data_IF_724761455932
#
_entry.id   IF_724761455932
#
_cell.length_a   1.000
_cell.length_b   1.000
_cell.length_c   1.000
_cell.angle_alpha   90.00
_cell.angle_beta   90.00
_cell.angle_gamma   90.00
#
_symmetry.space_group_name_H-M   'P 1'
#
loop_
_entity.id
_entity.type
_entity.pdbx_description
1 polymer ?
#
# COMPACT_ATOMS: atom_id res chain seq x y z
N UNK A 1 -56.98 56.54 -46.44
CA UNK A 1 -55.72 56.16 -46.23
C UNK A 1 -55.54 56.02 -44.30
N UNK A 2 -55.33 55.06 -43.89
CA UNK A 2 -55.36 54.44 -42.55
C UNK A 2 -53.78 54.42 -42.28
N UNK A 3 -52.82 54.81 -41.53
CA UNK A 3 -51.96 54.39 -40.95
C UNK A 3 -51.87 53.42 -40.00
N UNK A 4 -51.39 52.36 -40.08
CA UNK A 4 -51.45 51.46 -38.90
C UNK A 4 -49.85 51.50 -38.28
N UNK A 5 -50.07 51.89 -36.90
CA UNK A 5 -48.53 51.83 -36.23
C UNK A 5 -48.88 50.10 -35.80
N UNK A 6 -47.47 49.65 -36.34
CA UNK A 6 -47.20 48.22 -35.65
C UNK A 6 -46.29 48.75 -33.95
N UNK A 7 -46.47 48.57 -33.30
CA UNK A 7 -45.62 48.35 -31.89
C UNK A 7 -45.50 46.88 -31.90
N UNK A 8 -43.70 47.11 -31.90
CA UNK A 8 -43.27 46.32 -31.47
C UNK A 8 -42.86 46.01 -30.22
N UNK A 9 -43.56 45.00 -29.38
CA UNK A 9 -43.17 44.42 -28.24
C UNK A 9 -41.67 44.14 -27.89
N UNK A 10 -40.31 44.23 -27.76
CA UNK A 10 -39.51 43.64 -27.23
C UNK A 10 -39.33 42.84 -25.87
N UNK A 11 -39.60 41.60 -26.22
CA UNK A 11 -39.35 40.60 -25.15
C UNK A 11 -37.79 40.85 -24.87
N UNK A 12 -37.37 41.14 -23.73
CA UNK A 12 -36.65 40.84 -22.95
C UNK A 12 -36.61 39.84 -22.19
N UNK A 13 -36.28 38.62 -22.66
CA UNK A 13 -35.97 37.50 -22.27
C UNK A 13 -35.47 37.79 -20.50
N UNK A 14 -35.32 37.97 -19.99
CA UNK A 14 -34.31 37.69 -18.53
C UNK A 14 -33.47 36.94 -18.75
N UNK A 15 -32.41 37.02 -18.83
CA UNK A 15 -31.05 36.40 -18.44
C UNK A 15 -30.92 35.19 -16.92
N UNK A 16 -31.19 34.07 -16.81
CA UNK A 16 -30.96 33.47 -14.85
C UNK A 16 -29.57 34.08 -14.48
N UNK A 17 -29.35 34.72 -13.55
CA UNK A 17 -28.73 35.25 -13.23
C UNK A 17 -28.07 33.94 -12.44
N UNK A 18 -27.13 33.33 -13.00
CA UNK A 18 -26.54 32.16 -12.28
C UNK A 18 -25.66 33.16 -11.09
N UNK A 19 -26.32 32.04 -9.71
CA UNK A 19 -25.89 32.46 -8.56
C UNK A 19 -24.45 32.07 -8.20
N UNK A 20 -23.15 32.58 -8.40
CA UNK A 20 -21.76 32.63 -8.17
C UNK A 20 -22.26 32.05 -6.91
N UNK A 21 -22.18 30.57 -6.16
CA UNK A 21 -22.05 30.17 -5.23
C UNK A 21 -20.69 30.09 -4.59
N UNK A 22 -20.34 30.54 -3.84
CA UNK A 22 -19.29 30.48 -2.73
C UNK A 22 -18.41 29.05 -2.95
N UNK A 23 -17.20 29.21 -3.63
CA UNK A 23 -16.33 27.81 -3.17
C UNK A 23 -16.09 27.48 -2.25
N UNK A 24 -16.74 26.74 -0.95
CA UNK A 24 -16.16 26.78 0.18
C UNK A 24 -14.92 25.61 -0.01
N UNK A 25 -13.96 26.19 0.31
CA UNK A 25 -12.81 25.61 0.68
C UNK A 25 -13.16 24.18 0.81
N UNK A 26 -12.79 23.16 -0.22
CA UNK A 26 -13.05 22.03 0.66
C UNK A 26 -12.29 21.48 1.46
N UNK A 27 -13.20 20.51 2.41
CA UNK A 27 -12.39 20.65 3.77
C UNK A 27 -11.48 19.16 3.32
N UNK A 28 -10.22 19.88 3.01
CA UNK A 28 -9.36 18.55 2.76
C UNK A 28 -9.71 17.55 4.54
N UNK A 29 -10.33 16.51 4.15
CA UNK A 29 -10.56 16.20 5.72
C UNK A 29 -8.47 14.91 5.30
N UNK A 30 -8.07 15.30 6.55
CA UNK A 30 -6.95 14.69 6.23
C UNK A 30 -6.73 13.03 6.28
N UNK A 31 -5.71 12.46 5.17
CA UNK A 31 -6.40 11.13 5.13
C UNK A 31 -6.06 10.15 6.79
N UNK A 32 -6.47 9.35 6.65
CA UNK A 32 -6.85 8.26 7.53
C UNK A 32 -5.20 8.12 7.91
N UNK A 33 -4.76 8.50 9.52
CA UNK A 33 -4.01 8.13 9.67
C UNK A 33 -2.95 6.70 9.56
N UNK A 34 -2.24 6.55 8.67
CA UNK A 34 -1.87 4.91 8.79
C UNK A 34 -1.94 4.22 9.59
N UNK A 35 -1.96 3.51 10.16
CA UNK A 35 -1.51 2.16 10.88
C UNK A 35 0.25 1.74 10.48
N UNK A 36 0.59 2.37 11.57
CA UNK A 36 1.85 2.03 11.99
C UNK A 36 2.11 0.22 11.64
N UNK A 37 3.29 0.20 10.85
CA UNK A 37 3.48 -1.67 10.92
C UNK A 37 3.57 -1.51 12.51
N UNK A 38 3.62 -3.02 12.34
CA UNK A 38 3.38 -3.69 13.99
C UNK A 38 4.52 -4.63 13.84
N UNK A 39 5.93 -3.86 13.37
CA UNK A 39 7.33 -4.73 13.46
C UNK A 39 7.68 -4.99 14.51
N UNK A 40 7.58 -6.37 15.28
CA UNK A 40 8.25 -6.53 16.46
C UNK A 40 10.04 -5.95 16.44
N UNK A 41 10.25 -5.61 17.56
CA UNK A 41 11.86 -5.30 17.62
C UNK A 41 12.24 -6.33 18.53
N UNK A 42 12.02 -7.62 19.22
CA UNK A 42 12.68 -8.56 19.12
C UNK A 42 12.20 -9.94 18.04
N UNK A 43 12.50 -10.47 17.31
CA UNK A 43 12.55 -11.69 16.64
C UNK A 43 12.26 -13.12 17.56
N UNK A 44 11.55 -13.53 17.10
CA UNK A 44 10.89 -14.89 18.02
C UNK A 44 10.83 -15.99 16.28
N UNK A 45 11.34 -17.33 16.52
CA UNK A 45 11.32 -18.49 15.41
C UNK A 45 11.68 -17.76 14.15
N UNK A 46 13.01 -17.60 14.28
CA UNK A 46 14.24 -17.14 13.56
C UNK A 46 14.71 -18.38 13.15
N UNK A 47 14.56 -19.34 12.17
CA UNK A 47 15.27 -21.34 11.80
C UNK A 47 16.13 -20.67 10.70
N UNK A 48 16.36 -19.59 9.65
CA UNK A 48 17.11 -19.46 8.49
C UNK A 48 17.90 -18.94 9.06
N UNK A 49 17.96 -17.49 9.26
CA UNK A 49 18.27 -16.37 9.73
C UNK A 49 19.17 -16.23 11.24
N UNK A 50 20.26 -15.81 11.18
CA UNK A 50 20.66 -16.02 12.73
C UNK A 50 19.98 -14.93 13.97
N UNK A 51 19.79 -15.58 14.55
CA UNK A 51 18.91 -14.56 16.24
C UNK A 51 19.89 -13.54 16.40
N UNK A 52 20.63 -13.09 15.95
CA UNK A 52 21.71 -11.81 16.53
C UNK A 52 21.48 -11.16 15.26
N UNK A 53 20.50 -11.28 13.83
CA UNK A 53 20.79 -10.61 13.45
C UNK A 53 19.81 -9.17 13.69
N UNK A 54 20.04 -8.09 13.12
CA UNK A 54 19.92 -6.58 13.59
C UNK A 54 18.41 -6.33 12.75
N UNK A 55 17.37 -5.48 13.42
CA UNK A 55 16.26 -5.48 12.74
C UNK A 55 16.17 -4.51 10.98
N UNK A 56 17.41 -4.11 11.35
CA UNK A 56 17.27 -3.34 10.18
C UNK A 56 18.00 -4.45 8.98
N UNK A 57 19.06 -5.12 9.20
CA UNK A 57 18.95 -6.16 8.46
C UNK A 57 18.43 -7.36 8.16
N UNK A 58 17.74 -7.71 9.26
CA UNK A 58 16.40 -8.54 8.87
C UNK A 58 15.43 -7.75 7.59
N UNK A 59 14.95 -6.53 8.04
CA UNK A 59 13.86 -6.01 7.15
C UNK A 59 14.58 -5.95 5.93
N UNK A 60 15.67 -5.66 5.85
CA UNK A 60 16.59 -5.31 4.54
C UNK A 60 16.76 -7.03 3.60
N UNK A 61 17.03 -8.12 3.90
CA UNK A 61 16.83 -9.20 3.93
C UNK A 61 15.13 -9.88 3.05
N UNK A 62 14.23 -9.51 4.23
CA UNK A 62 12.66 -9.88 3.79
C UNK A 62 12.52 -8.44 2.89
N UNK A 63 12.72 -7.51 2.68
CA UNK A 63 12.79 -6.73 1.57
C UNK A 63 13.03 -7.31 0.54
N UNK A 64 14.11 -7.11 0.19
CA UNK A 64 15.07 -7.82 -1.12
C UNK A 64 13.86 -9.17 -1.23
N UNK A 65 13.78 -10.47 -0.68
CA UNK A 65 13.42 -11.63 -0.74
C UNK A 65 11.84 -11.50 -1.52
N UNK A 66 11.37 -10.37 -0.48
CA UNK A 66 9.40 -10.49 -1.37
C UNK A 66 9.88 -9.44 -2.84
N UNK A 67 10.45 -8.50 -2.76
CA UNK A 67 10.63 -7.92 -4.09
C UNK A 67 10.76 -9.37 -5.25
N UNK A 68 12.17 -9.95 -5.13
CA UNK A 68 12.87 -11.00 -5.89
C UNK A 68 11.68 -12.30 -6.22
N UNK A 69 10.54 -12.69 -5.31
CA UNK A 69 9.28 -13.29 -5.44
C UNK A 69 8.17 -12.80 -6.18
N UNK A 70 8.35 -11.07 -5.83
CA UNK A 70 7.21 -10.62 -6.77
C UNK A 70 5.88 -10.84 -5.61
N UNK A 71 6.04 -11.42 -4.43
CA UNK A 71 4.90 -11.41 -2.99
C UNK A 71 4.90 -10.57 -2.28
N UNK A 72 3.70 -10.27 -1.63
CA UNK A 72 3.84 -9.18 -0.32
C UNK A 72 4.28 -9.77 1.04
N UNK A 73 4.26 -8.90 2.22
CA UNK A 73 4.57 -9.93 3.55
C UNK A 73 3.70 -11.05 3.83
N UNK A 74 2.04 -10.25 3.58
CA UNK A 74 1.35 -11.15 3.76
C UNK A 74 1.30 -12.44 3.26
N UNK A 75 1.79 -12.89 1.97
CA UNK A 75 2.29 -13.99 1.57
C UNK A 75 2.17 -15.28 2.08
N UNK A 76 3.67 -14.45 2.95
CA UNK A 76 4.45 -16.07 3.60
C UNK A 76 4.21 -15.69 5.85
N UNK A 77 3.44 -14.38 5.82
CA UNK A 77 2.99 -14.25 7.19
C UNK A 77 1.86 -13.95 7.39
N UNK A 78 1.24 -14.38 8.85
CA UNK A 78 0.10 -14.08 9.32
C UNK A 78 -0.11 -12.59 9.50
N UNK A 79 -0.29 -11.60 8.98
CA UNK A 79 -0.25 -10.84 8.57
C UNK A 79 -1.14 -9.65 7.77
N UNK A 80 -1.44 -8.74 8.39
CA UNK A 80 -2.70 -8.26 7.57
C UNK A 80 -1.55 -7.30 6.32
N UNK A 81 -2.43 -6.63 5.02
CA UNK A 81 -1.67 -6.32 4.10
C UNK A 81 -0.97 -5.03 4.37
N UNK A 82 -1.26 -4.32 5.39
CA UNK A 82 -0.79 -2.97 6.00
C UNK A 82 -0.41 -3.06 7.14
N UNK A 83 0.72 -4.42 7.42
CA UNK A 83 1.27 -5.06 8.41
C UNK A 83 0.81 -4.53 9.90
N UNK A 84 -0.56 -3.33 9.93
CA UNK A 84 -0.42 -3.30 11.40
C UNK A 84 -0.88 -4.42 12.45
N UNK A 85 -1.53 -5.65 11.81
CA UNK A 85 -1.93 -6.36 12.63
C UNK A 85 -1.60 -8.21 12.10
N UNK A 86 -1.67 -9.00 13.07
CA UNK A 86 -1.38 -10.01 12.83
C UNK A 86 -0.12 -10.49 13.55
N UNK A 87 1.02 -11.54 13.31
CA UNK A 87 2.26 -11.94 13.54
C UNK A 87 3.09 -12.84 12.83
N UNK A 88 4.00 -11.54 12.71
CA UNK A 88 5.18 -12.52 12.30
C UNK A 88 6.22 -13.80 12.60
N UNK A 89 6.10 -14.17 13.73
CA UNK A 89 6.55 -14.99 14.05
C UNK A 89 5.54 -16.29 14.11
N UNK A 90 4.58 -16.47 13.55
CA UNK A 90 3.36 -17.09 13.43
C UNK A 90 4.10 -18.13 11.87
N UNK A 91 3.31 -19.58 12.00
CA UNK A 91 3.81 -20.45 11.44
C UNK A 91 2.62 -21.24 10.58
N UNK A 92 1.66 -20.45 10.84
CA UNK A 92 -0.09 -20.68 10.33
C UNK A 92 -0.24 -20.41 8.54
N UNK A 93 0.88 -19.73 8.38
CA UNK A 93 1.17 -20.17 6.39
C UNK A 93 2.50 -20.99 5.80
N UNK A 94 1.92 -22.08 5.46
CA UNK A 94 2.64 -22.93 4.55
C UNK A 94 3.51 -22.19 3.57
N UNK A 95 3.37 -21.42 2.83
CA UNK A 95 4.23 -20.50 2.01
C UNK A 95 5.37 -19.55 3.20
N UNK A 96 5.46 -19.65 4.40
CA UNK A 96 6.43 -19.29 5.30
C UNK A 96 7.74 -20.63 5.01
N UNK A 97 6.85 -21.66 5.37
CA UNK A 97 7.82 -22.79 5.65
C UNK A 97 8.88 -23.05 3.94
N UNK A 98 7.98 -22.64 2.89
CA UNK A 98 8.37 -23.21 1.45
C UNK A 98 9.32 -22.18 1.27
N UNK A 99 9.36 -20.64 1.91
CA UNK A 99 9.78 -19.73 1.76
C UNK A 99 11.24 -19.78 2.74
N UNK A 100 11.35 -20.66 3.91
CA UNK A 100 12.18 -21.16 4.96
C UNK A 100 13.59 -21.97 3.60
N UNK A 101 12.25 -23.07 2.82
CA UNK A 101 13.47 -23.38 2.31
C UNK A 101 14.12 -23.28 0.90
N UNK A 102 13.33 -22.66 0.32
CA UNK A 102 14.30 -21.37 -0.31
C UNK A 102 15.35 -20.77 -0.06
N UNK A 103 15.06 -20.41 0.67
CA UNK A 103 16.46 -19.63 1.37
C UNK A 103 17.72 -20.49 2.00
N UNK A 104 16.81 -21.48 2.24
CA UNK A 104 18.13 -22.55 2.92
C UNK A 104 18.74 -23.00 1.39
N UNK A 105 17.94 -23.38 0.57
CA UNK A 105 18.86 -23.39 -0.92
C UNK A 105 19.49 -22.21 -1.29
N UNK A 106 19.31 -21.36 -1.66
CA UNK A 106 20.05 -20.00 -1.65
C UNK A 106 21.20 -20.28 -1.09
N UNK A 107 21.46 -20.13 0.23
CA UNK A 107 22.47 -19.80 1.05
C UNK A 107 23.41 -21.53 0.99
N UNK A 108 23.03 -22.59 1.01
CA UNK A 108 23.91 -23.64 0.38
C UNK A 108 24.69 -23.48 -0.88
N UNK A 109 23.85 -23.06 -1.90
CA UNK A 109 24.21 -22.70 -3.29
C UNK A 109 25.53 -21.71 -3.22
N UNK A 110 25.10 -20.60 -2.17
CA UNK A 110 26.38 -19.44 -2.60
C UNK A 110 27.69 -20.36 -1.51
N UNK A 111 27.35 -21.05 -0.40
CA UNK A 111 28.44 -21.31 0.25
C UNK A 111 29.19 -22.82 -0.60
N UNK A 112 28.81 -23.46 -1.50
CA UNK A 112 29.63 -24.53 -2.32
C UNK A 112 30.11 -24.16 -3.25
N UNK A 113 31.57 -23.65 -3.70
CA UNK A 113 32.53 -23.54 -4.49
C UNK A 113 31.81 -24.11 -6.03
N UNK A 114 31.60 -23.17 -6.58
CA UNK A 114 31.51 -23.40 -8.09
C UNK A 114 32.43 -24.77 -8.49
N UNK A 115 32.17 -26.21 -8.34
CA UNK A 115 33.43 -27.10 -9.10
C UNK A 115 33.55 -26.78 -10.30
N UNK A 116 35.44 -26.57 -10.75
CA UNK A 116 35.65 -26.25 -12.05
C UNK A 116 35.29 -27.03 -13.06
#
# INVERSE_FOLDING_TARGET
>A
MKLFCAAALFWFAGLPLVAQQPIEPAQVTPPPALKRPNIPDHFTNLTVLPATISKTELLGVMKQFAATMKVRCSYCHAVSDDLSEGSFASDEKPTKEEARKLMRLIHQAMMTPAKP
#
